data_IF_058441901524
#
_entry.id   IF_058441901524
#
_cell.length_a   1.000
_cell.length_b   1.000
_cell.length_c   1.000
_cell.angle_alpha   90.00
_cell.angle_beta   90.00
_cell.angle_gamma   90.00
#
_symmetry.space_group_name_H-M   'P 1'
#
loop_
_entity.id
_entity.type
_entity.pdbx_description
1 polymer ?
#
# COMPACT_ATOMS: atom_id res chain seq x y z
N UNK A 1 -16.00 2.83 31.15
CA UNK A 1 -15.26 2.09 29.28
C UNK A 1 -13.98 2.99 29.12
N UNK A 2 -13.24 4.14 29.45
CA UNK A 2 -12.27 4.47 29.14
C UNK A 2 -11.07 3.62 29.82
N UNK A 3 -10.97 3.06 31.11
CA UNK A 3 -9.91 2.42 31.88
C UNK A 3 -9.92 1.10 30.94
N UNK A 4 -10.91 0.30 30.66
CA UNK A 4 -10.76 -0.97 29.58
C UNK A 4 -10.08 -0.34 28.35
N UNK A 5 -10.47 0.54 27.40
CA UNK A 5 -9.47 0.64 26.63
C UNK A 5 -7.81 1.38 26.31
N UNK A 6 -7.62 2.18 27.60
CA UNK A 6 -6.69 2.01 27.49
C UNK A 6 -5.54 1.08 28.25
N UNK A 7 -5.85 -0.03 29.40
CA UNK A 7 -5.41 -1.43 29.33
C UNK A 7 -5.39 -2.19 28.19
N UNK A 8 -6.18 -2.20 27.69
CA UNK A 8 -5.90 -2.95 26.37
C UNK A 8 -4.68 -2.23 25.45
N UNK A 9 -4.98 -1.25 25.17
CA UNK A 9 -3.94 -0.60 24.77
C UNK A 9 -2.79 -0.64 25.16
N UNK A 10 -2.37 -0.36 26.03
CA UNK A 10 -0.94 -0.65 27.11
C UNK A 10 -0.34 -1.93 26.39
N UNK A 11 -1.56 -2.87 26.75
CA UNK A 11 -0.80 -4.15 26.41
C UNK A 11 -0.75 -4.86 25.08
N UNK A 12 -1.59 -4.46 24.28
CA UNK A 12 -1.01 -4.33 22.76
C UNK A 12 0.27 -3.49 22.60
N UNK A 13 0.30 -2.57 23.03
CA UNK A 13 1.81 -1.36 22.92
C UNK A 13 3.35 -2.26 23.73
N UNK A 14 2.28 -2.95 25.18
CA UNK A 14 3.93 -3.42 25.59
C UNK A 14 4.36 -5.11 24.71
N UNK A 15 3.35 -5.83 24.32
CA UNK A 15 3.21 -6.58 23.34
C UNK A 15 3.67 -6.32 21.96
N UNK A 16 3.95 -5.50 21.64
CA UNK A 16 4.14 -5.27 20.13
C UNK A 16 3.19 -5.62 18.95
N UNK A 17 1.91 -5.70 19.41
CA UNK A 17 0.79 -6.00 18.42
C UNK A 17 0.22 -5.23 17.55
N UNK A 18 1.21 -3.95 17.29
CA UNK A 18 0.21 -2.55 16.42
C UNK A 18 0.55 -3.34 15.26
N UNK A 19 -0.62 -3.58 14.33
CA UNK A 19 -0.43 -3.63 12.77
C UNK A 19 0.70 -2.20 11.87
N UNK A 20 1.81 -2.75 11.30
CA UNK A 20 2.47 -1.63 11.13
C UNK A 20 2.04 -1.21 9.60
N UNK A 21 2.60 0.28 9.35
CA UNK A 21 1.84 0.40 7.69
C UNK A 21 2.42 -0.47 6.63
N UNK A 22 1.49 -0.87 5.78
CA UNK A 22 2.18 -1.87 4.77
C UNK A 22 3.50 -1.11 4.40
N UNK A 23 4.94 -2.48 4.22
CA UNK A 23 6.05 -2.30 3.65
C UNK A 23 6.30 -2.63 2.13
N UNK A 24 5.20 -3.20 1.73
CA UNK A 24 4.70 -4.58 0.55
C UNK A 24 4.31 -3.52 -0.54
N UNK A 25 4.40 -3.12 -1.75
CA UNK A 25 3.70 -2.69 -3.26
C UNK A 25 2.26 -3.47 -3.09
N UNK A 26 2.01 -4.55 -3.06
CA UNK A 26 1.04 -5.06 -2.84
C UNK A 26 -0.60 -4.21 -1.63
N UNK A 27 0.46 -4.10 -0.42
CA UNK A 27 -0.54 -3.90 0.87
C UNK A 27 -0.50 -2.39 0.86
N UNK A 28 0.39 -1.28 0.13
CA UNK A 28 -0.03 0.19 0.03
C UNK A 28 -0.72 0.37 -1.12
N UNK A 29 -0.95 -0.65 -2.13
CA UNK A 29 -1.88 -0.57 -3.13
C UNK A 29 -3.83 -0.82 -2.90
N UNK A 30 -3.33 -2.04 -1.49
CA UNK A 30 -4.50 -2.20 -1.00
C UNK A 30 -5.51 -1.48 0.11
N UNK A 31 -4.42 -0.57 0.21
CA UNK A 31 -4.76 0.45 1.23
C UNK A 31 -5.24 1.38 0.72
N UNK A 32 -4.70 1.96 -0.75
CA UNK A 32 -5.07 2.67 -1.36
C UNK A 32 -6.44 2.99 -2.26
N UNK A 33 -6.82 1.15 -2.55
CA UNK A 33 -8.09 1.06 -3.03
C UNK A 33 -9.39 0.99 -1.67
N UNK A 34 -8.62 0.98 -0.69
CA UNK A 34 -9.58 0.73 0.55
C UNK A 34 -10.11 2.73 0.57
N UNK A 35 -9.26 3.83 0.89
CA UNK A 35 -8.99 4.93 0.80
C UNK A 35 -10.19 5.12 -0.14
N UNK A 36 -9.63 4.88 -1.51
CA UNK A 36 -10.73 5.58 -2.40
C UNK A 36 -11.97 4.73 -2.65
N UNK A 37 -12.45 3.68 -1.95
CA UNK A 37 -13.04 2.54 -2.19
C UNK A 37 -13.45 2.16 -4.00
N UNK A 38 -12.32 2.52 -4.47
CA UNK A 38 -11.80 1.83 -6.13
C UNK A 38 -11.65 -0.23 -5.99
N UNK A 39 -11.77 -0.58 -6.48
CA UNK A 39 -11.29 -2.17 -7.60
C UNK A 39 -10.23 -2.07 -8.28
N UNK A 40 -9.07 -2.88 -8.17
CA UNK A 40 -8.21 -3.35 -8.74
C UNK A 40 -8.27 -2.61 -10.28
N UNK A 41 -9.28 -3.29 -11.15
CA UNK A 41 -9.78 -2.88 -12.53
C UNK A 41 -8.95 -1.07 -12.32
N UNK A 42 -9.78 -0.14 -11.61
CA UNK A 42 -10.17 1.23 -11.85
C UNK A 42 -8.50 1.64 -11.04
N UNK A 43 -8.29 0.88 -9.98
CA UNK A 43 -7.35 1.76 -9.58
C UNK A 43 -5.63 1.34 -11.15
N UNK A 44 -5.89 0.55 -11.87
CA UNK A 44 -5.15 0.10 -12.76
C UNK A 44 -6.13 1.06 -14.30
N UNK A 45 -6.61 1.42 -14.27
CA UNK A 45 -6.99 3.00 -15.62
C UNK A 45 -6.75 3.83 -14.72
N UNK A 46 -6.38 4.30 -13.39
CA UNK A 46 -5.76 5.46 -12.97
C UNK A 46 -4.16 5.41 -12.84
N UNK A 47 -4.19 4.47 -12.99
CA UNK A 47 -1.85 4.35 -12.77
C UNK A 47 -2.26 4.32 -14.77
N UNK A 48 -2.64 4.55 -15.74
CA UNK A 48 -2.65 4.09 -16.95
C UNK A 48 -1.75 2.98 -17.16
N UNK A 49 -1.72 1.85 -16.81
CA UNK A 49 -1.86 0.26 -16.87
C UNK A 49 -3.22 -0.58 -16.91
N UNK A 50 -2.34 -1.80 -17.48
CA UNK A 50 -4.07 -2.79 -18.32
C UNK A 50 -3.91 -3.77 -16.30
N UNK A 51 -4.81 -4.08 -16.21
CA UNK A 51 -5.88 -4.95 -14.83
C UNK A 51 -4.69 -5.98 -14.73
N UNK A 52 -3.95 -6.97 -15.54
CA UNK A 52 -3.49 -8.30 -15.62
C UNK A 52 -2.40 -7.74 -15.35
N UNK A 53 -1.37 -6.41 -15.73
CA UNK A 53 -0.30 -5.49 -15.49
C UNK A 53 -0.07 -5.58 -13.86
N UNK A 54 -0.76 -4.97 -13.14
CA UNK A 54 -1.18 -4.33 -12.18
C UNK A 54 -0.86 -5.36 -11.16
N UNK A 55 -1.67 -6.45 -11.65
CA UNK A 55 -1.98 -7.45 -10.77
C UNK A 55 -0.82 -8.73 -10.86
N UNK A 56 -0.04 -8.46 -11.43
CA UNK A 56 1.17 -9.37 -12.02
C UNK A 56 2.48 -8.18 -11.25
N UNK A 57 2.04 -6.88 -10.91
CA UNK A 57 3.12 -6.35 -10.11
C UNK A 57 2.89 -6.29 -8.62
N UNK A 58 1.16 -6.28 -8.13
CA UNK A 58 0.94 -6.57 -6.99
C UNK A 58 1.53 -8.09 -6.59
N UNK A 59 1.63 -9.02 -7.21
CA UNK A 59 1.86 -10.60 -6.85
C UNK A 59 3.55 -10.83 -7.12
N UNK A 60 4.11 -9.66 -7.42
CA UNK A 60 6.41 -9.70 -7.40
C UNK A 60 6.11 -10.55 -8.70
N UNK A 61 5.35 -10.86 -9.46
CA UNK A 61 6.07 -11.84 -10.81
C UNK A 61 6.42 -10.91 -12.13
N UNK A 62 6.28 -9.69 -11.76
CA UNK A 62 6.79 -8.53 -12.45
C UNK A 62 7.44 -7.38 -11.83
N UNK A 63 8.48 -7.48 -11.97
CA UNK A 63 9.62 -6.04 -11.86
C UNK A 63 8.73 -4.77 -12.04
N UNK A 64 9.03 -3.91 -11.07
CA UNK A 64 8.58 -2.19 -11.53
C UNK A 64 9.86 -1.57 -12.02
N UNK A 65 9.30 -0.77 -13.16
CA UNK A 65 9.80 0.11 -13.63
C UNK A 65 9.40 1.55 -13.58
N UNK A 66 10.83 2.28 -13.57
CA UNK A 66 10.88 3.82 -13.30
C UNK A 66 9.67 4.64 -13.52
N UNK A 67 9.03 4.28 -15.04
CA UNK A 67 7.54 5.14 -15.31
C UNK A 67 6.19 4.91 -14.44
N UNK A 68 6.36 3.06 -13.94
CA UNK A 68 5.54 2.94 -13.05
C UNK A 68 5.49 3.51 -11.62
N UNK A 69 7.04 3.41 -11.06
CA UNK A 69 7.19 4.15 -10.14
C UNK A 69 6.84 5.84 -9.74
N UNK A 70 7.11 6.42 -10.93
CA UNK A 70 7.05 7.86 -11.28
C UNK A 70 5.44 8.19 -10.46
N UNK A 71 4.87 6.93 -11.83
CA UNK A 71 2.89 7.16 -11.61
C UNK A 71 3.08 7.20 -10.09
N UNK A 72 3.21 6.09 -9.30
CA UNK A 72 3.20 6.17 -7.87
C UNK A 72 3.02 7.31 -6.88
N UNK A 73 4.10 8.00 -7.68
CA UNK A 73 4.57 8.97 -6.57
C UNK A 73 3.15 10.21 -7.08
N UNK A 74 3.34 10.49 -8.43
CA UNK A 74 2.58 11.64 -9.32
C UNK A 74 1.27 11.98 -8.88
N UNK A 75 0.53 9.97 -9.38
CA UNK A 75 -1.04 10.03 -9.14
C UNK A 75 -1.68 9.50 -7.73
N UNK A 76 -0.71 8.88 -7.19
CA UNK A 76 -0.72 8.29 -5.56
C UNK A 76 -0.24 9.23 -4.43
N UNK A 77 0.84 9.92 -4.77
CA UNK A 77 1.19 10.82 -3.99
C UNK A 77 2.02 9.81 -2.69
N UNK A 78 2.42 8.98 -3.14
CA UNK A 78 3.14 7.98 -2.59
C UNK A 78 4.89 8.89 -2.59
N UNK A 79 5.13 9.01 -0.94
CA UNK A 79 6.25 8.91 -0.96
C UNK A 79 7.78 8.97 -1.83
N UNK A 80 8.99 9.44 -2.45
CA UNK A 80 9.80 8.90 -3.49
C UNK A 80 10.57 7.79 -2.59
N UNK A 81 10.90 8.35 -1.75
CA UNK A 81 11.61 7.18 -0.75
C UNK A 81 10.96 5.76 -0.52
N UNK A 82 9.46 5.78 0.01
CA UNK A 82 9.01 4.66 -0.25
C UNK A 82 9.13 3.94 -1.33
N UNK A 83 8.47 4.73 -2.45
CA UNK A 83 8.62 3.93 -4.11
C UNK A 83 9.95 3.47 -4.55
N UNK A 84 10.97 4.13 -4.11
CA UNK A 84 12.44 3.33 -4.13
C UNK A 84 12.69 2.13 -3.35
N UNK A 85 12.40 2.34 -2.11
CA UNK A 85 12.20 1.20 -1.13
C UNK A 85 11.70 -0.35 -1.89
N UNK A 86 10.41 0.16 -2.59
CA UNK A 86 9.65 -1.26 -3.23
C UNK A 86 10.23 -0.93 -4.47
N UNK A 87 11.05 -0.86 -4.91
CA UNK A 87 12.25 -1.14 -6.33
C UNK A 87 13.23 -1.92 -6.41
N UNK A 88 13.80 -1.50 -4.76
CA UNK A 88 14.91 -2.27 -4.37
C UNK A 88 14.69 -4.13 -4.30
#
# INVERSE_FOLDING_TARGET
MAALADAVTAYEEAAGHRPDAPQTLRGILEVEMFKRRIRQRQLAEILDVTEPRLSELMKGKREMNLDFARRLHTILHIPAEVVLQLSA
#
